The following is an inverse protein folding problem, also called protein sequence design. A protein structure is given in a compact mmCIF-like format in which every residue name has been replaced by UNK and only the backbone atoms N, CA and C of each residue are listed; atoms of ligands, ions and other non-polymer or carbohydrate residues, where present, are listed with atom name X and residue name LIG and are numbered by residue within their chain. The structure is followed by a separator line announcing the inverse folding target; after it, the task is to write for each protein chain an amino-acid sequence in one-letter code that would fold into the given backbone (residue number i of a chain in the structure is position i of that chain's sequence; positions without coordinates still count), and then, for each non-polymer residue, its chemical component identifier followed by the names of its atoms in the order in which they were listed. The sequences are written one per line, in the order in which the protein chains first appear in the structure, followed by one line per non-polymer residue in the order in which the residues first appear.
data_IF_526595767979
#
_entry.id   IF_526595767979
#
_cell.length_a   1.000
_cell.length_b   1.000
_cell.length_c   1.000
_cell.angle_alpha   90.00
_cell.angle_beta   90.00
_cell.angle_gamma   90.00
#
_symmetry.space_group_name_H-M   'P 1'
#
loop_
_entity.id
_entity.type
_entity.pdbx_description
1 polymer ?
#
# COMPACT_ATOMS: atom_id res chain seq x y z
N UNK A 1 49.96 21.68 23.56
CA UNK A 1 49.55 20.59 24.29
C UNK A 1 48.24 20.66 24.82
N UNK A 2 48.03 21.83 25.96
CA UNK A 2 46.95 21.67 26.31
C UNK A 2 45.71 21.60 25.30
N UNK A 3 45.74 22.36 24.43
CA UNK A 3 44.13 22.21 23.73
C UNK A 3 43.81 20.97 22.90
N UNK A 4 45.40 20.65 22.64
CA UNK A 4 45.06 18.52 21.86
C UNK A 4 44.19 17.70 23.06
N UNK A 5 44.77 18.33 24.41
CA UNK A 5 44.59 16.99 25.74
C UNK A 5 42.95 17.54 25.86
N UNK A 6 42.56 18.70 25.93
CA UNK A 6 41.00 19.20 26.05
C UNK A 6 40.09 18.32 25.00
N UNK A 7 40.53 18.60 23.48
CA UNK A 7 39.93 18.09 22.57
C UNK A 7 39.85 16.95 22.70
N UNK A 8 40.51 16.04 22.77
CA UNK A 8 40.80 14.27 23.04
C UNK A 8 39.32 14.02 24.40
N UNK A 9 39.83 14.50 25.66
CA UNK A 9 38.77 14.50 26.26
C UNK A 9 37.70 14.84 26.38
N UNK A 10 36.77 15.83 25.07
CA UNK A 10 35.61 15.46 24.67
C UNK A 10 35.40 14.73 23.93
N UNK A 11 36.41 14.53 23.09
CA UNK A 11 36.06 13.35 21.69
C UNK A 11 35.81 12.25 22.63
N UNK A 12 36.61 12.02 24.17
CA UNK A 12 36.04 10.85 24.84
C UNK A 12 34.99 10.42 25.45
N UNK A 13 34.25 11.79 26.26
CA UNK A 13 33.21 12.29 26.88
C UNK A 13 32.18 11.99 25.74
N UNK A 14 32.25 12.70 24.47
CA UNK A 14 31.34 12.25 23.78
C UNK A 14 31.21 10.79 23.07
N UNK A 15 32.12 10.03 22.85
CA UNK A 15 32.16 8.72 22.33
C UNK A 15 31.21 7.93 23.52
N UNK A 16 31.76 7.81 24.54
CA UNK A 16 31.12 7.40 26.05
C UNK A 16 29.39 7.38 25.98
N UNK A 17 29.36 8.60 26.02
CA UNK A 17 28.17 9.26 25.58
C UNK A 17 26.98 8.51 24.66
N UNK A 18 27.53 8.51 23.68
CA UNK A 18 26.81 7.82 22.35
C UNK A 18 27.32 6.31 22.12
N UNK A 19 27.49 6.18 23.09
CA UNK A 19 27.70 4.26 23.47
C UNK A 19 26.78 4.10 24.57
N UNK A 20 26.27 4.75 25.61
CA UNK A 20 25.50 4.63 26.78
C UNK A 20 24.31 5.10 25.92
N UNK A 21 24.18 5.72 24.88
CA UNK A 21 23.14 6.20 24.73
C UNK A 21 22.59 4.87 23.85
N UNK A 22 23.32 4.66 22.64
CA UNK A 22 23.14 3.30 21.84
C UNK A 22 22.78 1.95 22.96
N UNK A 23 23.37 1.52 23.82
CA UNK A 23 23.43 0.52 24.66
C UNK A 23 22.05 0.38 24.83
N UNK A 24 21.31 1.53 25.63
CA UNK A 24 20.44 1.56 25.98
C UNK A 24 18.70 2.14 25.69
N UNK A 25 19.76 2.64 24.45
CA UNK A 25 18.27 3.12 23.78
C UNK A 25 18.32 1.80 22.16
N UNK A 26 19.47 1.88 21.98
CA UNK A 26 19.52 0.95 20.51
C UNK A 26 19.19 -0.85 20.88
N UNK A 27 18.59 -1.41 19.90
CA UNK A 27 18.32 -2.47 19.40
C UNK A 27 19.37 -3.57 20.26
N UNK A 28 20.53 -3.28 20.97
CA UNK A 28 21.70 -3.99 20.87
C UNK A 28 21.45 -5.05 22.43
N UNK A 29 20.72 -4.33 23.07
CA UNK A 29 20.21 -5.20 24.57
C UNK A 29 19.24 -5.93 24.94
N UNK A 30 18.17 -4.76 24.03
CA UNK A 30 16.87 -5.38 23.79
C UNK A 30 16.26 -5.44 22.42
N UNK A 31 16.17 -6.48 21.96
CA UNK A 31 14.83 -5.74 20.78
C UNK A 31 14.22 -5.11 20.64
N UNK A 32 14.55 -4.28 19.18
CA UNK A 32 13.29 -3.49 19.02
C UNK A 32 11.99 -4.23 18.53
N UNK A 33 11.25 -3.66 18.75
CA UNK A 33 9.62 -4.24 17.74
C UNK A 33 10.45 -4.42 16.37
N UNK A 34 10.01 -5.48 15.77
CA UNK A 34 9.74 -5.46 14.50
C UNK A 34 9.03 -4.51 13.57
N UNK A 35 8.41 -3.88 13.85
CA UNK A 35 7.34 -3.72 13.25
C UNK A 35 7.74 -2.22 12.84
N UNK A 36 8.71 -1.19 14.18
CA UNK A 36 9.28 -0.21 13.64
C UNK A 36 10.49 -0.65 12.46
N UNK A 37 10.80 -1.45 12.54
CA UNK A 37 12.02 -2.01 11.74
C UNK A 37 11.53 -1.87 10.03
N UNK A 38 10.14 -2.15 9.87
CA UNK A 38 9.40 -2.72 8.52
C UNK A 38 8.54 -1.07 8.47
N UNK A 39 8.89 -0.40 8.85
CA UNK A 39 7.99 1.07 8.99
C UNK A 39 6.24 1.04 9.30
N UNK A 40 5.98 -0.09 9.69
CA UNK A 40 4.54 -0.19 10.30
C UNK A 40 4.51 0.77 11.74
N UNK A 41 3.46 1.61 11.23
CA UNK A 41 2.77 1.95 12.29
C UNK A 41 1.71 1.71 12.84
N UNK A 42 2.29 1.48 14.67
CA UNK A 42 0.96 0.44 15.62
C UNK A 42 1.23 1.80 16.91
N UNK A 43 -0.40 1.35 17.35
CA UNK A 43 -0.47 2.32 18.49
C UNK A 43 0.11 3.43 18.23
N UNK A 44 -0.78 4.52 17.52
CA UNK A 44 -0.28 6.02 16.89
C UNK A 44 -1.75 6.47 16.55
N UNK A 45 -2.46 7.64 16.72
CA UNK A 45 -3.31 8.02 16.09
C UNK A 45 -2.40 9.23 15.50
N UNK A 46 -2.77 9.80 13.92
CA UNK A 46 -2.11 11.21 13.30
C UNK A 46 -3.39 12.06 13.26
N UNK A 47 -3.23 13.35 13.16
CA UNK A 47 -3.62 14.57 12.35
C UNK A 47 -3.55 14.67 11.61
N UNK A 48 -4.27 14.52 10.24
CA UNK A 48 -3.49 15.10 8.98
C UNK A 48 -4.47 16.34 8.63
N UNK A 49 -3.72 17.94 7.91
CA UNK A 49 -4.91 18.56 7.25
C UNK A 49 -5.01 17.96 5.66
N UNK A 50 -6.16 17.99 5.30
CA UNK A 50 -6.12 17.25 3.81
C UNK A 50 -7.08 18.38 2.99
N UNK A 51 -7.22 19.52 3.27
CA UNK A 51 -7.68 20.77 2.83
C UNK A 51 -7.35 20.98 1.67
N UNK A 52 -5.75 20.78 1.28
CA UNK A 52 -5.58 20.83 -0.24
C UNK A 52 -5.66 19.76 -0.92
N UNK A 53 -6.24 18.52 -0.38
CA UNK A 53 -6.13 17.37 -1.27
C UNK A 53 -7.30 16.97 -1.62
N UNK A 54 -8.54 16.95 -0.87
CA UNK A 54 -10.12 17.44 -1.35
C UNK A 54 -11.01 18.39 -0.50
N UNK A 55 -12.10 18.95 -1.67
CA UNK A 55 -12.54 20.20 -0.95
C UNK A 55 -13.66 19.86 0.31
N UNK A 56 -13.93 18.91 0.31
CA UNK A 56 -13.94 18.35 1.62
C UNK A 56 -13.50 18.31 3.27
N UNK A 57 -12.25 18.17 2.78
CA UNK A 57 -11.20 17.84 3.66
C UNK A 57 -11.05 19.01 4.82
N UNK A 58 -10.42 18.18 6.13
CA UNK A 58 -9.99 19.33 7.04
C UNK A 58 -8.74 18.78 7.54
N UNK A 59 -9.14 18.74 9.26
CA UNK A 59 -8.70 17.85 9.54
C UNK A 59 -8.83 16.01 9.43
N UNK A 60 -7.80 15.32 9.34
CA UNK A 60 -8.86 14.03 9.36
C UNK A 60 -7.80 12.84 10.66
N UNK A 61 -8.10 11.92 11.06
CA UNK A 61 -7.71 11.33 11.99
C UNK A 61 -7.49 10.20 11.40
N UNK A 62 -6.00 9.38 11.74
CA UNK A 62 -5.72 7.93 11.27
C UNK A 62 -5.24 7.78 12.03
N UNK A 63 -5.93 6.06 12.77
CA UNK A 63 -5.68 5.83 13.97
C UNK A 63 -5.11 4.02 13.64
N UNK A 64 -4.12 3.39 13.83
CA UNK A 64 -3.20 1.88 14.06
C UNK A 64 -3.40 1.71 14.85
N UNK A 65 -3.91 0.60 15.37
CA UNK A 65 -3.80 -0.24 16.92
C UNK A 65 -2.76 -0.80 17.41
N UNK A 66 -2.81 -1.62 18.56
CA UNK A 66 -1.51 -2.24 18.93
C UNK A 66 -0.81 -3.15 18.10
N UNK A 67 -1.25 -3.61 17.26
CA UNK A 67 -0.71 -4.52 16.21
C UNK A 67 -0.61 -3.55 14.63
N UNK A 68 -0.86 -2.59 14.42
CA UNK A 68 -0.64 -1.73 13.25
C UNK A 68 -1.80 -2.00 12.51
N UNK A 69 -3.04 -2.58 12.55
CA UNK A 69 -3.94 -2.61 11.99
C UNK A 69 -5.36 -1.19 11.88
N UNK A 70 -5.87 -0.62 11.31
CA UNK A 70 -6.86 -0.31 11.08
C UNK A 70 -8.33 -1.34 10.78
N UNK A 71 -9.26 -1.32 11.98
CA UNK A 71 -10.14 -1.95 12.10
C UNK A 71 -11.58 -1.43 11.51
N UNK A 72 -12.53 -1.99 10.87
CA UNK A 72 -13.95 -1.94 10.71
C UNK A 72 -15.03 -2.57 11.24
N UNK A 73 -15.63 -2.29 12.07
CA UNK A 73 -16.36 -3.05 12.75
C UNK A 73 -16.33 -2.73 14.32
N UNK A 74 -16.43 -3.32 15.58
CA UNK A 74 -16.60 -3.98 16.98
C UNK A 74 -15.49 -5.18 16.97
N UNK A 75 -14.44 -4.97 17.92
CA UNK A 75 -14.09 -6.21 17.49
C UNK A 75 -12.28 -5.45 18.46
N UNK A 76 -11.94 -6.99 18.96
CA UNK A 76 -10.63 -6.89 19.61
C UNK A 76 -9.95 -6.96 18.81
N UNK A 77 -8.58 -6.15 19.00
CA UNK A 77 -7.58 -5.63 17.94
C UNK A 77 -6.50 -6.96 17.66
N UNK A 78 -5.98 -7.25 16.78
CA UNK A 78 -6.12 -8.77 15.81
C UNK A 78 -7.21 -9.31 15.36
N UNK A 79 -8.53 -9.80 15.81
CA UNK A 79 -9.65 -10.24 15.14
C UNK A 79 -10.10 -9.95 14.06
N UNK A 80 -10.14 -10.43 13.25
CA UNK A 80 -11.00 -9.56 11.85
C UNK A 80 -11.11 -11.28 11.18
N UNK A 81 -12.51 -11.52 10.86
CA UNK A 81 -13.28 -12.09 9.81
C UNK A 81 -12.16 -11.69 8.13
N UNK A 82 -11.97 -10.94 7.99
CA UNK A 82 -11.95 -10.30 6.45
C UNK A 82 -11.02 -9.31 6.90
N UNK A 83 -9.29 -9.80 6.13
CA UNK A 83 -7.99 -8.88 6.11
C UNK A 83 -8.13 -8.57 4.95
N UNK A 84 -8.01 -7.02 5.02
CA UNK A 84 -7.51 -6.45 3.83
C UNK A 84 -5.83 -6.05 3.32
N UNK A 85 -5.40 -6.65 2.46
CA UNK A 85 -4.10 -6.16 1.93
C UNK A 85 -3.93 -5.60 0.45
N UNK A 86 -3.12 -4.11 0.67
CA UNK A 86 -2.80 -3.62 -0.50
C UNK A 86 -1.71 -2.53 -0.31
N UNK A 87 -1.50 -1.42 -0.80
CA UNK A 87 -0.71 -0.74 -1.26
C UNK A 87 -1.72 0.87 -0.12
N UNK A 88 -1.38 2.22 -0.82
CA UNK A 88 -1.92 3.24 -0.02
C UNK A 88 -3.40 3.16 -0.44
N UNK A 89 -3.81 2.49 -1.52
CA UNK A 89 -5.12 2.79 -1.88
C UNK A 89 -6.10 1.70 -0.79
N UNK A 90 -5.38 0.92 -0.05
CA UNK A 90 -6.07 0.16 0.67
C UNK A 90 -5.65 0.82 2.29
N UNK A 91 -4.53 1.50 2.53
CA UNK A 91 -4.49 2.22 3.89
C UNK A 91 -4.90 3.28 4.06
N UNK A 92 -5.61 4.18 2.93
CA UNK A 92 -6.32 5.14 3.02
C UNK A 92 -5.83 6.29 3.97
N UNK A 93 -4.85 6.58 4.12
CA UNK A 93 -4.04 7.74 5.68
C UNK A 93 -5.07 8.53 5.19
N UNK A 94 -5.55 9.58 4.55
CA UNK A 94 -5.73 10.63 4.52
C UNK A 94 -7.44 10.12 4.53
N UNK A 95 -7.48 9.41 4.66
CA UNK A 95 -9.67 9.33 5.19
C UNK A 95 -9.39 9.38 6.25
N UNK A 96 -10.56 9.91 7.14
CA UNK A 96 -10.69 9.81 8.05
C UNK A 96 -11.06 8.83 9.24
N UNK A 97 -11.08 8.04 10.40
CA UNK A 97 -11.50 6.85 10.86
C UNK A 97 -13.11 7.01 10.44
N UNK A 98 -13.30 6.02 10.24
CA UNK A 98 -15.23 5.66 9.67
C UNK A 98 -15.18 5.92 8.26
N UNK A 99 -14.27 6.13 7.56
CA UNK A 99 -14.69 6.88 6.44
C UNK A 99 -13.94 6.24 5.00
N UNK A 100 -13.39 5.04 4.76
CA UNK A 100 -12.35 4.23 4.52
C UNK A 100 -13.56 2.96 3.55
N UNK A 101 -13.02 2.90 2.56
CA UNK A 101 -14.03 1.70 1.76
C UNK A 101 -14.07 0.56 2.72
N UNK A 102 -13.48 -0.15 3.75
CA UNK A 102 -13.75 -1.19 4.82
C UNK A 102 -14.52 -0.57 5.08
N UNK A 103 -14.60 0.51 5.92
CA UNK A 103 -15.78 0.93 6.45
C UNK A 103 -17.22 0.86 5.80
N UNK A 104 -17.36 1.88 4.75
CA UNK A 104 -18.18 1.28 3.64
C UNK A 104 -18.89 0.51 3.82
N UNK A 105 -17.55 -1.10 3.50
CA UNK A 105 -18.16 -2.52 2.83
C UNK A 105 -18.85 -2.74 4.46
N UNK A 106 -18.04 -2.79 5.39
CA UNK A 106 -18.75 -3.31 6.68
C UNK A 106 -20.11 -2.75 7.17
N UNK A 107 -20.45 -1.22 6.75
CA UNK A 107 -21.26 -1.06 6.86
C UNK A 107 -22.83 -1.75 5.87
N UNK A 108 -22.31 -1.69 4.52
CA UNK A 108 -23.09 -2.80 3.45
C UNK A 108 -23.41 -4.21 3.70
N UNK A 109 -22.49 -4.86 4.09
CA UNK A 109 -22.56 -6.46 4.80
C UNK A 109 -23.81 -6.36 5.81
N UNK A 110 -23.00 -5.30 6.94
CA UNK A 110 -24.46 -5.23 7.82
C UNK A 110 -25.46 -4.69 7.93
N UNK A 111 -25.85 -4.04 6.59
CA UNK A 111 -27.39 -4.23 6.09
C UNK A 111 -28.03 -5.16 5.62
N UNK A 112 -27.46 -5.65 5.45
CA UNK A 112 -26.84 -7.46 4.23
C UNK A 112 -27.33 -8.70 5.50
N UNK A 113 -27.30 -8.16 6.99
CA UNK A 113 -27.13 -9.21 8.43
C UNK A 113 -25.86 -9.61 8.35
N UNK A 114 -24.78 -9.63 7.88
CA UNK A 114 -23.64 -9.98 8.08
C UNK A 114 -22.78 -8.71 9.09
N UNK A 115 -22.36 -9.29 10.04
CA UNK A 115 -21.56 -8.73 11.22
C UNK A 115 -20.28 -8.84 11.31
N UNK A 116 -19.46 -8.54 10.11
CA UNK A 116 -18.24 -9.14 10.00
C UNK A 116 -17.11 -8.08 9.99
N UNK A 117 -15.99 -8.42 11.28
CA UNK A 117 -15.01 -7.19 11.47
C UNK A 117 -14.29 -7.63 10.06
N UNK A 118 -13.72 -6.55 9.81
CA UNK A 118 -12.85 -5.83 8.94
C UNK A 118 -11.36 -5.48 9.30
N UNK A 119 -10.08 -6.37 8.92
CA UNK A 119 -9.36 -5.46 9.21
C UNK A 119 -8.14 -5.23 8.43
N UNK A 120 -8.14 -3.60 8.07
CA UNK A 120 -7.07 -3.10 7.27
C UNK A 120 -5.54 -3.31 7.36
N UNK A 121 -4.91 -4.40 6.61
CA UNK A 121 -3.45 -4.12 6.62
C UNK A 121 -2.98 -3.17 5.64
N UNK A 122 -3.39 -2.26 4.98
CA UNK A 122 -2.48 -1.61 3.91
C UNK A 122 -1.49 -0.87 4.35
N UNK A 123 -0.64 -0.74 3.30
CA UNK A 123 0.69 0.17 3.77
C UNK A 123 0.97 0.94 2.76
N UNK A 124 1.53 2.47 2.67
CA UNK A 124 1.10 3.12 2.18
C UNK A 124 3.03 2.72 0.90
N UNK A 125 2.66 2.82 -0.14
CA UNK A 125 3.29 2.75 -1.51
C UNK A 125 3.98 1.04 -1.30
N UNK A 126 3.09 -0.20 -0.59
CA UNK A 126 3.52 -1.23 -0.85
C UNK A 126 2.87 -2.19 -1.89
N UNK A 127 4.14 -3.20 -2.56
CA UNK A 127 3.68 -3.70 -3.68
C UNK A 127 3.28 -5.01 -3.43
N UNK A 128 3.43 -6.21 -3.95
CA UNK A 128 3.44 -7.47 -3.77
C UNK A 128 4.71 -8.12 -2.66
N UNK A 129 5.67 -7.66 -3.19
CA UNK A 129 7.34 -8.00 -2.57
C UNK A 129 7.22 -7.87 -1.06
N UNK A 130 6.68 -6.24 -0.55
CA UNK A 130 5.93 -6.23 0.98
C UNK A 130 5.03 -6.56 1.46
N UNK A 131 4.03 -6.95 0.33
CA UNK A 131 3.05 -7.92 1.01
C UNK A 131 3.18 -9.18 1.07
N UNK A 132 3.95 -10.28 0.44
CA UNK A 132 4.92 -11.24 0.94
C UNK A 132 5.59 -11.08 2.69
N UNK A 133 6.12 -10.28 2.36
CA UNK A 133 6.61 -9.83 4.34
C UNK A 133 5.75 -9.33 5.12
N UNK A 134 5.05 -9.20 4.59
CA UNK A 134 3.69 -8.94 5.55
C UNK A 134 3.31 -10.32 6.26
N UNK A 135 2.91 -11.33 5.43
CA UNK A 135 2.97 -12.71 5.49
C UNK A 135 4.20 -13.32 6.64
N UNK A 136 5.46 -13.02 6.40
CA UNK A 136 6.16 -13.49 7.05
C UNK A 136 6.93 -12.69 8.49
N UNK A 137 6.44 -11.31 8.62
CA UNK A 137 7.28 -10.70 9.27
C UNK A 137 6.18 -10.02 10.38
N UNK A 138 5.08 -9.83 9.77
CA UNK A 138 3.89 -8.99 10.75
C UNK A 138 2.70 -9.47 11.33
N UNK A 139 2.17 -10.22 10.28
CA UNK A 139 1.01 -11.11 10.52
C UNK A 139 1.18 -12.28 11.79
N UNK A 140 2.14 -12.90 11.52
CA UNK A 140 2.90 -14.07 12.92
C UNK A 140 2.46 -12.87 14.37
N UNK A 141 2.91 -11.85 14.24
CA UNK A 141 3.06 -11.32 15.90
C UNK A 141 1.54 -10.55 15.68
N UNK A 142 0.69 -10.94 15.44
CA UNK A 142 -0.96 -10.73 15.70
C UNK A 142 -1.49 -12.02 16.42
N UNK A 143 -1.61 -12.00 17.27
CA UNK A 143 -1.90 -12.85 18.17
C UNK A 143 -3.93 -13.10 17.66
N UNK A 144 -4.33 -14.41 17.01
CA UNK A 144 -5.24 -15.05 16.55
C UNK A 144 -6.18 -14.56 15.74
N UNK A 145 -4.80 -13.77 14.97
CA UNK A 145 -5.11 -13.17 13.43
C UNK A 145 -5.22 -14.53 12.41
N UNK A 146 -6.94 -15.37 12.65
CA UNK A 146 -7.32 -16.04 11.24
C UNK A 146 -8.80 -15.50 10.74
N UNK A 147 -8.43 -14.68 9.88
CA UNK A 147 -9.31 -14.30 9.21
C UNK A 147 -9.65 -15.25 7.88
N UNK A 148 -10.89 -15.64 7.56
CA UNK A 148 -11.63 -16.17 6.96
C UNK A 148 -11.44 -15.78 5.05
N UNK A 149 -11.29 -14.53 5.08
CA UNK A 149 -10.88 -14.10 3.91
C UNK A 149 -9.61 -13.00 4.02
N UNK A 150 -8.29 -13.32 2.64
CA UNK A 150 -7.59 -12.00 2.79
C UNK A 150 -8.25 -11.55 1.49
N UNK A 151 -8.54 -10.19 1.32
CA UNK A 151 -8.57 -9.77 0.07
C UNK A 151 -7.40 -8.67 -0.06
N UNK A 152 -7.29 -9.20 -1.37
CA UNK A 152 -5.91 -8.72 -2.25
C UNK A 152 -6.34 -7.51 -2.93
N UNK A 153 -5.99 -6.27 -3.04
CA UNK A 153 -6.07 -4.93 -3.88
C UNK A 153 -5.58 -4.57 -3.94
N UNK A 154 -4.45 -4.86 -4.61
CA UNK A 154 -3.09 -4.94 -6.04
C UNK A 154 -2.97 -4.99 -6.93
N UNK A 155 -1.73 -4.21 -7.58
CA UNK A 155 -1.43 -4.68 -8.97
C UNK A 155 -0.70 -2.87 -9.52
N UNK A 156 -1.42 -1.14 -9.13
CA UNK A 156 -0.65 -0.35 -9.68
C UNK A 156 0.82 -0.25 -8.91
N UNK A 157 1.10 -0.77 -7.78
CA UNK A 157 2.24 -0.42 -7.36
C UNK A 157 3.35 -1.58 -7.96
N UNK A 158 3.01 -2.43 -8.28
CA UNK A 158 3.59 -3.50 -8.71
C UNK A 158 4.11 -3.12 -10.56
N UNK A 159 3.07 -1.83 -11.00
CA UNK A 159 3.53 -1.45 -12.18
C UNK A 159 4.92 -0.48 -12.47
N UNK A 160 5.24 -0.38 -11.15
CA UNK A 160 6.42 0.83 -11.28
C UNK A 160 7.48 -0.12 -10.17
N UNK A 161 7.00 -1.03 -10.07
CA UNK A 161 8.06 -1.58 -8.82
C UNK A 161 8.64 -2.79 -9.24
N UNK A 162 9.74 -3.14 -9.76
CA UNK A 162 10.38 -4.54 -10.12
C UNK A 162 11.40 -5.19 -8.62
N UNK A 163 12.14 -6.33 -8.98
CA UNK A 163 12.70 -6.79 -7.94
C UNK A 163 13.99 -5.63 -7.80
N UNK A 164 14.80 -4.94 -8.68
CA UNK A 164 15.64 -4.29 -8.58
C UNK A 164 15.09 -3.26 -7.98
N UNK A 165 14.31 -2.28 -7.92
CA UNK A 165 13.73 -1.01 -7.53
C UNK A 165 13.47 -1.47 -6.06
N UNK A 166 12.88 -3.00 -5.72
CA UNK A 166 12.20 -3.40 -4.38
C UNK A 166 13.65 -3.51 -3.84
N UNK A 167 14.56 -4.06 -4.08
CA UNK A 167 16.25 -4.52 -3.35
C UNK A 167 16.58 -3.38 -3.13
N UNK A 168 17.09 -2.72 -4.09
CA UNK A 168 17.04 -0.72 -4.03
C UNK A 168 16.20 0.02 -2.54
N UNK A 169 15.26 -0.08 -2.40
CA UNK A 169 14.02 0.34 -1.11
C UNK A 169 14.45 -0.10 0.22
N UNK A 170 14.30 -1.66 0.14
CA UNK A 170 14.29 -2.34 1.10
C UNK A 170 15.60 -2.53 1.83
N UNK A 171 17.03 -2.48 1.11
CA UNK A 171 18.51 -3.12 2.08
C UNK A 171 17.69 -4.26 2.89
N UNK A 172 16.92 -4.78 2.73
CA UNK A 172 16.22 -5.74 4.45
C UNK A 172 16.91 -6.84 3.67
N UNK A 173 17.47 -7.82 2.69
CA UNK A 173 18.02 -8.71 2.25
C UNK A 173 19.77 -8.59 3.07
N UNK A 174 20.14 -7.63 3.52
CA UNK A 174 21.71 -7.51 3.42
C UNK A 174 21.83 -8.10 4.54
N UNK A 175 22.05 -9.54 5.00
CA UNK A 175 23.01 -9.94 6.01
C UNK A 175 24.04 -9.62 6.38
N UNK A 176 24.59 -8.53 6.79
CA UNK A 176 26.03 -7.77 7.52
C UNK A 176 26.09 -7.00 8.44
N UNK A 177 27.15 -6.60 9.17
CA UNK A 177 27.10 -5.64 9.88
C UNK A 177 26.70 -4.27 9.50
N UNK A 178 26.82 -4.10 8.54
CA UNK A 178 25.94 -2.41 7.96
C UNK A 178 24.26 -2.57 8.36
N UNK A 179 23.80 -3.98 7.90
CA UNK A 179 22.57 -3.99 8.20
C UNK A 179 21.89 -4.16 9.43
N UNK A 180 22.97 -4.79 10.69
CA UNK A 180 23.13 -5.03 11.74
C UNK A 180 23.00 -3.52 12.48
N UNK A 181 23.95 -2.50 12.16
CA UNK A 181 24.02 -0.67 12.57
C UNK A 181 22.33 -0.44 12.40
N UNK A 182 21.92 -0.56 11.00
CA UNK A 182 20.99 -0.25 10.58
C UNK A 182 19.61 -0.74 11.77
N UNK A 183 19.47 -1.59 11.97
CA UNK A 183 18.15 -2.32 12.04
C UNK A 183 18.94 -1.67 13.98
N UNK A 184 20.13 -2.36 14.48
CA UNK A 184 20.13 -1.55 16.19
C UNK A 184 19.99 -0.50 16.38
N UNK A 185 21.24 0.90 15.75
CA UNK A 185 21.57 1.31 16.30
C UNK A 185 20.59 3.06 16.42
N UNK A 186 20.27 3.19 17.17
CA UNK A 186 19.09 4.75 17.44
C UNK A 186 19.72 5.68 17.24
N UNK A 187 21.32 5.83 16.90
CA UNK A 187 22.07 6.98 16.27
C UNK A 187 21.43 6.92 14.64
N UNK A 188 21.65 5.97 14.16
CA UNK A 188 21.88 5.56 12.92
C UNK A 188 20.23 5.86 12.47
N UNK A 189 19.28 5.41 12.99
CA UNK A 189 17.57 5.41 12.46
C UNK A 189 17.60 7.31 12.99
N UNK A 190 17.74 7.39 14.18
CA UNK A 190 17.58 9.04 14.66
C UNK A 190 17.86 10.30 13.19
N UNK A 191 18.70 10.03 12.94
CA UNK A 191 19.44 10.86 11.90
C UNK A 191 18.96 10.42 10.53
N UNK A 192 18.01 9.61 10.30
CA UNK A 192 17.57 8.44 9.33
C UNK A 192 16.43 9.24 9.25
N UNK A 193 15.47 9.17 10.41
CA UNK A 193 14.11 10.24 10.64
C UNK A 193 14.43 11.36 10.50
N UNK A 194 15.16 11.94 11.23
CA UNK A 194 15.58 13.81 10.67
C UNK A 194 15.46 13.92 9.21
N UNK A 195 17.02 12.96 8.97
CA UNK A 195 17.22 13.51 7.46
C UNK A 195 15.63 13.39 6.49
N UNK A 196 14.75 11.93 7.01
CA UNK A 196 13.30 12.06 6.23
C UNK A 196 12.67 12.76 6.68
N UNK A 197 12.41 13.47 7.92
CA UNK A 197 11.46 14.63 8.18
C UNK A 197 12.14 15.82 7.61
N UNK A 198 13.26 16.68 7.01
CA UNK A 198 13.96 16.54 6.43
C UNK A 198 13.70 16.30 4.96
N UNK A 199 14.23 15.72 4.41
CA UNK A 199 13.81 15.36 3.14
C UNK A 199 12.39 15.62 2.97
N UNK A 200 11.18 15.17 3.76
CA UNK A 200 10.10 15.51 3.80
C UNK A 200 8.91 16.62 3.84
N UNK A 201 10.00 17.56 4.26
CA UNK A 201 9.78 18.88 4.19
C UNK A 201 9.92 19.64 2.84
N UNK A 202 10.96 19.03 2.25
CA UNK A 202 11.66 19.21 0.64
C UNK A 202 10.86 18.54 -0.29
N UNK A 203 10.65 17.25 -0.35
CA UNK A 203 9.83 16.51 -0.77
C UNK A 203 8.41 16.47 -0.47
N UNK A 204 7.27 17.00 -1.10
CA UNK A 204 5.80 16.81 -0.37
C UNK A 204 5.62 15.41 -0.46
N UNK A 205 5.30 14.99 0.05
CA UNK A 205 4.98 13.01 0.37
C UNK A 205 3.42 13.97 -0.88
N UNK A 206 3.70 13.18 -2.04
CA UNK A 206 2.92 13.47 -3.78
C UNK A 206 1.73 13.06 -3.75
N UNK A 207 0.79 13.35 -2.45
CA UNK A 207 -0.62 13.40 -2.87
C UNK A 207 -0.92 14.73 -3.18
N UNK A 208 -1.34 14.82 -4.24
CA UNK A 208 -1.47 16.21 -5.24
C UNK A 208 -2.71 15.80 -5.74
N UNK A 209 -3.68 16.96 -5.10
CA UNK A 209 -4.90 16.95 -5.86
C UNK A 209 -4.62 17.63 -7.23
N UNK A 210 -5.53 16.56 -8.20
CA UNK A 210 -5.47 16.52 -9.66
C UNK A 210 -7.30 17.15 -10.15
N UNK A 211 -6.83 18.32 -10.77
CA UNK A 211 -8.48 19.23 -11.32
C UNK A 211 -8.63 18.36 -12.77
N UNK A 212 -9.31 17.19 -12.73
CA UNK A 212 -9.60 16.55 -13.68
C UNK A 212 -10.49 17.04 -14.88
N UNK A 213 -11.01 18.17 -14.37
CA UNK A 213 -11.51 18.92 -15.69
C UNK A 213 -10.49 19.69 -16.78
N UNK A 214 -9.62 20.11 -16.03
CA UNK A 214 -8.12 20.62 -16.65
C UNK A 214 -7.57 19.35 -17.81
N UNK A 215 -7.67 18.26 -17.22
CA UNK A 215 -7.27 17.29 -18.44
C UNK A 215 -7.51 17.27 -19.91
N UNK A 216 -6.87 17.12 -21.01
CA UNK A 216 -6.78 16.52 -21.59
C UNK A 216 -6.82 14.81 -22.55
N UNK A 217 -7.55 14.38 -22.89
CA UNK A 217 -7.64 13.49 -23.18
C UNK A 217 -7.66 12.70 -24.86
N UNK A 218 -7.28 11.42 -24.85
CA UNK A 218 -6.74 10.71 -26.22
C UNK A 218 -7.44 9.19 -26.41
N UNK A 219 -7.78 8.69 -27.81
CA UNK A 219 -7.79 7.62 -27.96
C UNK A 219 -6.57 6.75 -28.60
N UNK A 220 -5.51 7.79 -28.77
CA UNK A 220 -4.33 6.90 -29.30
C UNK A 220 -3.21 7.09 -28.16
N UNK A 221 -2.45 5.56 -28.45
CA UNK A 221 -1.71 5.35 -27.32
C UNK A 221 -0.05 6.03 -28.14
N UNK A 222 0.23 5.97 -26.98
CA UNK A 222 2.12 6.65 -27.78
C UNK A 222 2.58 5.18 -28.31
N UNK A 223 2.49 4.00 -28.32
CA UNK A 223 2.99 2.60 -28.13
C UNK A 223 2.53 2.05 -28.79
N UNK A 224 2.93 0.86 -29.96
CA UNK A 224 1.98 0.01 -30.21
C UNK A 224 1.93 -1.05 -29.61
N UNK A 225 0.57 -1.94 -29.67
CA UNK A 225 -0.15 -2.96 -28.66
C UNK A 225 1.24 -3.99 -28.69
N UNK A 226 1.72 -4.34 -29.79
CA UNK A 226 2.39 -5.57 -29.55
C UNK A 226 4.06 -5.49 -28.65
N UNK A 227 4.16 -4.40 -28.16
CA UNK A 227 5.42 -3.57 -27.65
C UNK A 227 4.62 -4.09 -25.87
N UNK A 228 3.34 -3.74 -25.91
CA UNK A 228 3.23 -4.04 -24.26
C UNK A 228 3.98 -5.35 -22.94
N UNK A 229 3.79 -6.30 -23.84
CA UNK A 229 3.93 -7.45 -23.07
C UNK A 229 6.06 -7.41 -22.90
N UNK A 230 6.36 -7.30 -24.02
CA UNK A 230 7.77 -7.47 -23.98
C UNK A 230 8.46 -6.26 -23.35
N UNK A 231 7.42 -4.85 -22.93
CA UNK A 231 7.84 -3.83 -22.04
C UNK A 231 8.03 -4.26 -20.96
N UNK A 232 6.77 -4.54 -20.19
CA UNK A 232 6.47 -5.29 -18.98
C UNK A 232 7.62 -6.65 -18.50
N UNK A 233 7.63 -7.76 -19.73
CA UNK A 233 8.67 -8.41 -19.89
C UNK A 233 9.00 -9.07 -18.26
N UNK A 234 10.17 -9.46 -17.71
CA UNK A 234 10.26 -10.28 -16.73
C UNK A 234 9.37 -9.96 -15.48
N UNK A 235 9.39 -8.84 -15.03
CA UNK A 235 8.27 -8.25 -14.56
C UNK A 235 6.60 -9.18 -14.32
N UNK A 236 6.38 -9.38 -15.34
CA UNK A 236 4.61 -10.46 -15.30
C UNK A 236 5.18 -11.55 -15.10
N UNK A 237 6.13 -12.27 -15.01
CA UNK A 237 6.28 -13.43 -14.73
C UNK A 237 7.00 -13.52 -13.51
N UNK A 238 7.28 -12.54 -12.70
CA UNK A 238 7.48 -12.13 -11.06
C UNK A 238 6.60 -11.92 -10.56
N UNK A 239 5.46 -11.45 -11.01
CA UNK A 239 4.17 -10.69 -10.46
C UNK A 239 3.30 -12.00 -10.21
N UNK A 240 2.94 -12.87 -11.67
CA UNK A 240 2.42 -14.01 -11.32
C UNK A 240 2.71 -15.14 -9.80
N UNK A 241 4.30 -14.99 -10.10
CA UNK A 241 4.75 -16.06 -9.20
C UNK A 241 4.28 -15.84 -7.50
N UNK A 242 4.26 -14.18 -7.64
CA UNK A 242 4.24 -13.65 -5.94
C UNK A 242 2.69 -13.44 -5.82
N UNK A 243 1.85 -13.81 -6.54
CA UNK A 243 -0.04 -13.67 -6.36
C UNK A 243 0.08 -14.83 -6.41
N UNK A 244 0.64 -16.14 -7.04
CA UNK A 244 0.57 -17.74 -6.48
C UNK A 244 0.78 -17.54 -5.36
N UNK A 245 1.90 -17.19 -4.85
CA UNK A 245 2.33 -17.06 -3.27
C UNK A 245 1.79 -16.82 -2.05
N UNK A 246 1.29 -15.40 -2.62
CA UNK A 246 0.34 -14.57 -1.66
C UNK A 246 -1.30 -15.60 -1.59
N UNK A 247 -1.50 -16.27 -2.71
CA UNK A 247 -2.60 -17.03 -2.22
C UNK A 247 -1.88 -18.32 -1.16
N UNK A 248 -0.91 -18.54 -1.37
CA UNK A 248 -0.69 -20.09 -0.83
C UNK A 248 -0.81 -19.71 0.64
N UNK A 249 -0.25 -18.50 0.90
CA UNK A 249 0.00 -17.50 1.95
C UNK A 249 -1.26 -17.59 3.10
N UNK A 250 -2.03 -16.83 2.22
CA UNK A 250 -3.44 -16.96 2.81
C UNK A 250 -4.38 -18.30 2.72
N UNK A 251 -4.13 -19.28 2.38
CA UNK A 251 -4.54 -20.23 2.74
C UNK A 251 -3.95 -21.05 3.89
N UNK A 252 -2.68 -21.12 3.76
CA UNK A 252 -1.71 -21.35 5.24
C UNK A 252 -2.56 -20.75 6.36
N UNK A 253 -3.04 -19.91 6.33
CA UNK A 253 -3.46 -18.94 7.40
C UNK A 253 -4.76 -19.69 7.54
N UNK A 254 -5.63 -20.62 6.72
CA UNK A 254 -7.01 -20.92 6.77
C UNK A 254 -7.72 -19.73 5.59
N UNK A 255 -7.50 -19.09 5.28
CA UNK A 255 -8.26 -18.08 4.54
C UNK A 255 -8.71 -18.56 3.16
N UNK A 256 -9.77 -17.82 2.64
CA UNK A 256 -9.86 -17.82 1.19
C UNK A 256 -9.05 -16.47 0.77
N UNK A 257 -8.45 -16.81 -0.52
CA UNK A 257 -7.84 -15.45 -1.10
C UNK A 257 -8.81 -14.93 -1.81
N UNK A 258 -8.69 -13.94 -2.03
CA UNK A 258 -9.79 -12.83 -3.42
C UNK A 258 -8.97 -11.80 -3.35
N UNK A 259 -8.97 -11.83 -4.52
CA UNK A 259 -8.16 -10.91 -5.68
C UNK A 259 -8.83 -9.55 -6.47
N UNK A 260 -8.45 -8.40 -6.03
CA UNK A 260 -9.54 -7.27 -6.79
C UNK A 260 -8.27 -6.41 -7.68
N UNK A 261 -8.97 -6.30 -9.05
CA UNK A 261 -8.06 -5.21 -9.57
C UNK A 261 -7.95 -3.66 -9.26
N UNK A 262 -7.63 -2.84 -9.47
CA UNK A 262 -7.71 -1.94 -8.98
C UNK A 262 -8.12 -0.78 -9.90
N UNK A 263 -9.21 0.57 -9.62
CA UNK A 263 -9.33 1.49 -10.85
C UNK A 263 -8.24 2.34 -10.87
N UNK A 264 -7.93 3.33 -12.04
CA UNK A 264 -7.12 4.33 -12.14
C UNK A 264 -7.56 5.53 -12.94
N UNK A 265 -7.70 6.75 -12.55
CA UNK A 265 -8.23 7.69 -13.48
C UNK A 265 -7.16 8.45 -14.56
N UNK A 266 -6.51 8.08 -15.00
CA UNK A 266 -5.42 8.26 -15.96
C UNK A 266 -5.82 7.69 -17.31
N UNK A 267 -7.77 6.93 -17.58
CA UNK A 267 -7.37 6.49 -18.21
C UNK A 267 -9.65 6.41 -17.70
N UNK A 268 -10.22 6.56 -19.03
CA UNK A 268 -11.51 6.25 -19.24
C UNK A 268 -12.30 5.40 -20.15
N UNK A 269 -13.16 4.93 -19.49
CA UNK A 269 -14.03 3.78 -20.38
C UNK A 269 -15.11 4.31 -21.23
N UNK A 270 -15.65 4.63 -22.04
CA UNK A 270 -17.03 5.52 -22.35
C UNK A 270 -17.62 4.34 -22.80
N UNK A 271 -19.32 4.32 -22.88
CA UNK A 271 -20.15 3.87 -23.02
C UNK A 271 -20.27 2.42 -24.19
N UNK A 272 -19.71 3.13 -25.16
CA UNK A 272 -19.20 2.17 -26.68
C UNK A 272 -17.79 1.72 -26.43
N UNK A 273 -17.63 1.62 -25.50
CA UNK A 273 -16.29 0.77 -24.60
C UNK A 273 -14.78 1.30 -25.21
N UNK A 274 -14.74 2.80 -25.86
CA UNK A 274 -13.65 3.33 -26.23
C UNK A 274 -12.90 3.70 -24.91
N UNK A 275 -11.53 3.61 -24.99
CA UNK A 275 -10.72 3.40 -23.93
C UNK A 275 -10.13 5.15 -24.33
N UNK A 276 -10.38 6.01 -23.69
CA UNK A 276 -9.56 7.98 -23.42
C UNK A 276 -8.52 7.50 -22.52
N UNK A 277 -7.42 7.73 -22.65
CA UNK A 277 -6.74 8.41 -21.79
C UNK A 277 -5.79 9.52 -21.22
N UNK A 278 -5.35 10.00 -20.67
CA UNK A 278 -4.73 11.47 -20.46
C UNK A 278 -3.73 11.81 -21.60
N UNK A 279 -3.81 13.09 -22.05
CA UNK A 279 -2.55 12.98 -22.53
C UNK A 279 -1.47 13.22 -22.28
N UNK A 280 -0.98 13.46 -20.81
CA UNK A 280 0.13 14.08 -20.13
C UNK A 280 0.61 11.98 -20.10
N UNK A 281 2.05 12.12 -20.25
CA UNK A 281 3.38 11.47 -20.23
C UNK A 281 3.48 11.25 -19.41
N UNK A 282 4.10 9.85 -19.16
CA UNK A 282 5.39 9.87 -18.16
C UNK A 282 6.26 9.01 -18.37
N UNK A 283 7.74 8.58 -17.70
CA UNK A 283 8.49 7.73 -18.22
C UNK A 283 8.41 6.20 -17.89
N UNK A 284 8.48 5.09 -18.47
CA UNK A 284 8.40 3.78 -17.91
C UNK A 284 9.65 3.56 -18.81
N UNK A 285 10.80 3.20 -17.80
CA UNK A 285 11.92 2.70 -17.94
C UNK A 285 12.36 3.73 -19.32
N UNK A 286 12.79 3.14 -20.40
CA UNK A 286 13.15 3.47 -22.01
C UNK A 286 12.28 4.50 -22.70
N UNK A 287 11.05 4.04 -22.49
CA UNK A 287 9.73 4.54 -23.07
C UNK A 287 8.61 5.78 -22.66
N UNK A 288 8.01 6.57 -23.19
CA UNK A 288 7.04 7.15 -22.67
C UNK A 288 5.53 6.33 -22.74
N UNK A 289 4.86 6.19 -21.85
CA UNK A 289 3.61 6.33 -21.70
C UNK A 289 2.42 7.62 -21.57
N UNK A 290 0.73 7.28 -22.29
CA UNK A 290 0.01 8.08 -21.75
C UNK A 290 -1.23 7.53 -21.08
N UNK A 291 -1.96 7.98 -20.99
CA UNK A 291 -2.87 7.18 -20.39
C UNK A 291 -3.45 5.55 -20.95
N UNK A 292 -3.63 6.04 -22.30
CA UNK A 292 -4.04 4.92 -22.66
C UNK A 292 -3.22 3.55 -23.27
N UNK A 293 -2.00 3.73 -23.36
CA UNK A 293 -0.66 2.90 -23.09
C UNK A 293 -0.85 2.39 -21.40
N UNK A 294 -1.00 3.22 -20.49
CA UNK A 294 -1.04 2.85 -19.16
C UNK A 294 -2.28 1.95 -19.07
N UNK A 295 -3.47 2.13 -19.86
CA UNK A 295 -4.50 0.91 -19.50
C UNK A 295 -4.38 -0.47 -20.10
N UNK A 296 -3.99 -0.30 -21.77
CA UNK A 296 -3.48 -1.48 -21.42
C UNK A 296 -2.23 -2.20 -20.97
N UNK A 297 -1.28 -1.60 -20.28
CA UNK A 297 -0.69 -2.48 -19.75
C UNK A 297 -0.72 -3.26 -18.06
N UNK A 298 -1.68 -1.62 -17.44
CA UNK A 298 -1.83 -2.33 -16.50
C UNK A 298 -3.54 -3.46 -16.66
N UNK A 299 -3.99 -3.57 -17.61
CA UNK A 299 -5.16 -4.73 -18.25
C UNK A 299 -4.13 -5.43 -18.50
N UNK A 300 -2.79 -5.77 -18.59
CA UNK A 300 -2.60 -7.29 -19.06
C UNK A 300 -1.85 -7.62 -17.29
N UNK A 301 -1.21 -7.02 -16.52
CA UNK A 301 -1.26 -7.12 -15.24
C UNK A 301 -2.68 -7.81 -14.29
N UNK A 302 -3.61 -7.02 -14.58
CA UNK A 302 -4.87 -7.64 -13.99
C UNK A 302 -5.24 -9.20 -14.71
N UNK A 303 -4.99 -9.19 -15.83
CA UNK A 303 -5.25 -10.73 -16.47
C UNK A 303 -4.46 -11.59 -15.93
N UNK A 304 -2.77 -11.15 -15.62
CA UNK A 304 -2.60 -12.10 -14.72
C UNK A 304 -3.01 -12.64 -13.22
N UNK A 305 -3.60 -11.75 -12.80
CA UNK A 305 -4.22 -11.86 -11.26
C UNK A 305 -5.27 -13.04 -11.97
N UNK A 306 -6.06 -12.46 -12.69
CA UNK A 306 -7.37 -13.59 -13.24
C UNK A 306 -6.84 -14.70 -13.56
N UNK A 307 -5.82 -15.09 -14.09
CA UNK A 307 -5.24 -15.82 -14.50
C UNK A 307 -5.34 -17.28 -13.30
N UNK A 308 -4.11 -16.67 -12.28
CA UNK A 308 -3.83 -17.14 -11.06
C UNK A 308 -5.20 -17.07 -10.28
N UNK A 309 -6.06 -16.89 -10.47
CA UNK A 309 -7.32 -16.89 -9.74
C UNK A 309 -7.91 -17.73 -10.59
N UNK A 310 -8.61 -18.16 -11.78
CA UNK A 310 -9.12 -19.13 -12.32
C UNK A 310 -8.35 -20.68 -12.28
N UNK A 311 -6.84 -20.73 -12.40
CA UNK A 311 -6.14 -21.53 -12.33
C UNK A 311 -6.40 -22.47 -10.42
N UNK A 312 -6.23 -20.94 -9.61
CA UNK A 312 -6.10 -21.82 -7.93
C UNK A 312 -8.18 -21.76 -7.76
N UNK A 313 -8.99 -21.52 -8.84
CA UNK A 313 -10.52 -21.46 -8.40
C UNK A 313 -10.42 -20.33 -7.13
N UNK A 314 -9.40 -19.25 -7.32
CA UNK A 314 -9.89 -18.00 -6.13
C UNK A 314 -11.14 -17.28 -6.78
N UNK A 315 -11.83 -16.57 -5.85
CA UNK A 315 -12.86 -15.56 -6.52
C UNK A 315 -11.87 -14.60 -6.51
N UNK A 316 -12.27 -13.48 -7.96
CA UNK A 316 -11.64 -12.42 -8.57
C UNK A 316 -12.86 -11.52 -8.57
N UNK A 317 -12.80 -10.09 -8.12
CA UNK A 317 -13.36 -9.01 -8.12
C UNK A 317 -12.75 -7.92 -9.19
N UNK A 318 -13.66 -8.32 -10.47
CA UNK A 318 -13.19 -7.21 -11.47
C UNK A 318 -13.40 -6.37 -11.31
N UNK A 319 -13.05 -4.88 -10.69
CA UNK A 319 -13.23 -3.46 -10.15
C UNK A 319 -13.76 -2.31 -11.44
N UNK A 320 -12.88 -2.90 -12.04
CA UNK A 320 -12.64 -1.42 -13.54
C UNK A 320 -13.55 -0.99 -14.42
N UNK A 321 -14.20 -2.38 -14.96
CA UNK A 321 -15.30 -2.09 -16.33
C UNK A 321 -16.53 -1.47 -15.62
N UNK A 322 -16.69 -2.13 -14.30
CA UNK A 322 -18.29 -1.81 -13.64
C UNK A 322 -18.85 -0.48 -12.87
N UNK A 323 -17.51 -0.08 -12.77
CA UNK A 323 -18.16 1.50 -11.86
C UNK A 323 -17.58 2.47 -12.45
N UNK A 324 -19.13 3.43 -12.31
CA UNK A 324 -18.95 4.70 -13.31
C UNK A 324 -18.01 5.54 -11.65
N UNK A 325 -17.03 6.11 -12.20
CA UNK A 325 -16.29 7.07 -11.34
C UNK A 325 -16.66 8.74 -11.89
N UNK A 326 -17.04 9.23 -11.08
CA UNK A 326 -16.70 10.86 -11.15
C UNK A 326 -15.60 11.19 -10.70
N UNK A 327 -15.27 12.73 -10.93
CA UNK A 327 -14.37 13.79 -10.89
C UNK A 327 -14.18 13.70 -9.05
N UNK A 328 -15.29 13.79 -8.77
CA UNK A 328 -15.36 13.92 -7.01
C UNK A 328 -14.55 12.72 -6.18
N UNK A 329 -15.00 11.59 -7.07
CA UNK A 329 -14.90 10.12 -6.34
C UNK A 329 -12.85 10.01 -6.21
N UNK A 330 -12.25 10.89 -6.44
CA UNK A 330 -10.77 10.61 -6.45
C UNK A 330 -10.19 12.22 -6.56
N UNK A 331 -9.07 12.16 -5.78
CA UNK A 331 -8.35 13.52 -5.24
C UNK A 331 -7.22 13.43 -6.63
N UNK A 332 -6.86 12.38 -6.43
CA UNK A 332 -5.70 11.83 -8.04
C UNK A 332 -5.97 10.90 -8.64
N UNK A 333 -4.98 9.81 -9.38
CA UNK A 333 -5.57 9.27 -10.37
C UNK A 333 -5.07 7.66 -10.14
N UNK A 334 -5.66 7.38 -8.39
CA UNK A 334 -5.57 6.03 -8.01
C UNK A 334 -6.15 5.93 -6.33
N UNK A 335 -6.15 7.59 -5.57
CA UNK A 335 -6.22 7.73 -4.41
C UNK A 335 -8.17 8.32 -4.18
N UNK A 336 -8.55 7.88 -3.45
CA UNK A 336 -10.07 7.82 -3.06
C UNK A 336 -10.52 9.36 -2.73
N UNK A 337 -11.46 10.17 -2.61
CA UNK A 337 -12.09 10.55 -1.79
C UNK A 337 -12.92 10.02 -0.49
N UNK A 338 -13.32 10.54 0.19
CA UNK A 338 -14.63 9.75 1.18
C UNK A 338 -15.59 9.34 -0.03
N UNK A 339 -15.97 9.78 -0.47
CA UNK A 339 -17.05 9.56 -2.26
C UNK A 339 -16.79 8.34 -2.62
N UNK A 340 -15.75 8.19 -3.02
CA UNK A 340 -15.22 7.05 -3.79
C UNK A 340 -14.80 6.35 -3.09
N UNK A 341 -14.13 6.35 -1.59
CA UNK A 341 -13.97 5.31 -0.50
C UNK A 341 -15.59 4.19 0.19
N UNK A 342 -16.34 5.41 -0.10
CA UNK A 342 -17.76 4.77 -0.20
C UNK A 342 -18.58 3.84 -1.13
N UNK A 343 -17.88 4.40 -2.38
CA UNK A 343 -18.04 3.63 -3.43
C UNK A 343 -17.60 2.07 -4.24
N UNK A 344 -16.50 2.31 -3.66
CA UNK A 344 -15.49 1.14 -3.73
C UNK A 344 -15.78 -0.20 -2.60
N UNK A 345 -16.16 0.45 -1.50
CA UNK A 345 -16.69 -0.50 -0.30
C UNK A 345 -17.90 -0.68 -0.41
N UNK A 346 -18.69 -0.11 -0.98
CA UNK A 346 -20.47 -0.71 -1.51
C UNK A 346 -20.18 -1.74 -2.78
N UNK A 347 -19.59 -1.31 -3.48
CA UNK A 347 -18.93 -2.38 -4.85
C UNK A 347 -18.87 -3.68 -4.45
N UNK A 348 -17.30 -3.31 -3.25
CA UNK A 348 -17.22 -4.64 -2.92
C UNK A 348 -18.13 -5.54 -1.76
N UNK A 349 -18.69 -4.71 -1.19
CA UNK A 349 -19.84 -5.79 -0.32
C UNK A 349 -20.59 -6.40 -1.40
N UNK A 350 -20.78 -5.45 -2.96
CA UNK A 350 -22.06 -6.48 -3.42
C UNK A 350 -21.32 -7.79 -3.80
N UNK A 351 -19.88 -7.81 -4.09
CA UNK A 351 -19.09 -8.25 -4.92
C UNK A 351 -19.18 -9.53 -3.69
N UNK A 352 -18.53 -9.48 -2.55
CA UNK A 352 -18.50 -10.28 -1.52
C UNK A 352 -19.63 -11.53 -0.66
N UNK A 353 -20.70 -10.68 -1.36
CA UNK A 353 -21.63 -10.94 -0.92
C UNK A 353 -22.38 -12.64 -1.37
N UNK A 354 -22.50 -12.92 -2.38
CA UNK A 354 -22.12 -14.29 -2.83
C UNK A 354 -21.56 -15.22 -2.73
N UNK A 355 -19.39 -14.65 -2.37
CA UNK A 355 -18.58 -15.67 -1.69
C UNK A 355 -18.95 -15.81 0.16
N UNK A 356 -19.68 -15.01 0.45
CA UNK A 356 -20.00 -14.42 1.70
C UNK A 356 -21.21 -15.81 2.14
N UNK A 357 -21.80 -16.14 1.51
CA UNK A 357 -23.48 -16.49 1.60
C UNK A 357 -23.09 -17.23 0.11
N UNK A 358 -22.95 -19.04 0.46
CA UNK A 358 -22.85 -19.66 -0.42
C UNK A 358 -24.06 -20.45 -0.95
#
# INVERSE_FOLDING_TARGET
MKIAKVVGINVLILTVLLTVVELFFGGWLIERNVLENYNIVYSKTYHFDVSKIYPEGGNVTYTRDKYGLRMSGKSEPGFAEILTVGGSTTDQRYLNDGLTWQDAMHAELSKSGLQLTIANAGIDGQSTFGHLKNFEIWFPLIPELKPKYVMFYIGINDFYIDAEKWAEITDIENTGFKSEIKNKSVIYNTVRKIKGALNSRVVRVSHSKIDFSKLTYTTKPLLDSSRYRSILGERLTGYKARIEKLALLAQKMGAVPVFISQPCRKYRILDNGTIEGTTETENYGDVKLNGVDYFYMLSIMNEMIKQVCEEGKYPFIEFTPKTIWTDSDFYDYVHTTPSGAKKVGIEMAKSMLPILKP
#
